data_IF_819047257900
#
_entry.id   IF_819047257900
#
_cell.length_a   1.000
_cell.length_b   1.000
_cell.length_c   1.000
_cell.angle_alpha   90.00
_cell.angle_beta   90.00
_cell.angle_gamma   90.00
#
_symmetry.space_group_name_H-M   'P 1'
#
loop_
_entity.id
_entity.type
_entity.pdbx_description
1 polymer ?
#
# COMPACT_ATOMS: atom_id res chain seq x y z
N UNK A 1 -7.31 12.86 -68.50
CA UNK A 1 -8.38 13.12 -67.66
C UNK A 1 -8.33 11.95 -66.38
N UNK A 2 -7.32 10.65 -66.93
CA UNK A 2 -7.05 9.76 -65.60
C UNK A 2 -5.88 10.77 -64.96
N UNK A 3 -4.83 10.90 -65.28
CA UNK A 3 -3.87 11.77 -64.49
C UNK A 3 -4.35 12.36 -63.73
N UNK A 4 -4.85 13.41 -63.48
CA UNK A 4 -5.44 14.71 -62.81
C UNK A 4 -6.33 13.67 -61.35
N UNK A 5 -7.19 12.75 -61.77
CA UNK A 5 -7.94 12.15 -61.14
C UNK A 5 -7.20 11.18 -59.82
N UNK A 6 -5.69 10.81 -60.20
CA UNK A 6 -4.49 9.96 -60.03
C UNK A 6 -4.12 10.42 -59.12
N UNK A 7 -3.63 11.93 -59.20
CA UNK A 7 -3.03 12.72 -58.57
C UNK A 7 -4.17 12.88 -57.18
N UNK A 8 -5.51 13.61 -57.25
CA UNK A 8 -5.98 14.02 -56.25
C UNK A 8 -6.42 12.63 -55.26
N UNK A 9 -6.53 11.34 -55.83
CA UNK A 9 -6.73 10.34 -55.04
C UNK A 9 -5.24 10.10 -53.98
N UNK A 10 -3.87 10.65 -54.77
CA UNK A 10 -2.89 10.25 -54.11
C UNK A 10 -2.57 11.57 -52.76
N UNK A 11 -3.19 12.52 -53.03
CA UNK A 11 -3.25 13.99 -52.32
C UNK A 11 -4.10 13.63 -50.99
N UNK A 12 -5.30 13.12 -51.54
CA UNK A 12 -6.31 12.61 -50.29
C UNK A 12 -5.30 11.63 -49.31
N UNK A 13 -5.16 10.62 -49.61
CA UNK A 13 -4.72 9.20 -49.10
C UNK A 13 -3.15 10.44 -48.20
N UNK A 14 -2.41 11.17 -48.65
CA UNK A 14 -1.23 11.66 -48.04
C UNK A 14 -1.46 12.82 -47.18
N UNK A 15 -2.67 13.98 -47.80
CA UNK A 15 -3.61 14.51 -46.23
C UNK A 15 -3.85 13.34 -45.36
N UNK A 16 -4.86 12.38 -45.52
CA UNK A 16 -5.08 11.50 -44.22
C UNK A 16 -4.36 11.20 -43.62
N UNK A 17 -2.32 10.86 -43.47
CA UNK A 17 -1.80 10.73 -42.69
C UNK A 17 -1.22 11.85 -41.56
N UNK A 18 -1.28 12.57 -42.63
CA UNK A 18 -0.64 13.94 -41.52
C UNK A 18 -1.85 14.36 -40.91
N UNK A 19 -2.66 13.92 -40.26
CA UNK A 19 -4.31 14.37 -39.59
C UNK A 19 -3.99 13.48 -38.10
N UNK A 20 -2.72 12.54 -38.21
CA UNK A 20 -2.73 11.21 -36.85
C UNK A 20 -2.34 12.47 -36.12
N UNK A 21 -3.58 12.49 -34.85
CA UNK A 21 -3.09 13.12 -33.77
C UNK A 21 -1.81 12.72 -33.13
N UNK A 22 -0.76 13.90 -32.72
CA UNK A 22 -0.30 13.25 -31.76
C UNK A 22 -1.29 12.02 -30.37
N UNK A 23 -0.45 11.04 -30.13
CA UNK A 23 -1.09 9.76 -29.42
C UNK A 23 -0.31 10.49 -28.00
N UNK A 24 -1.29 11.13 -27.70
CA UNK A 24 -1.04 11.88 -26.18
C UNK A 24 -1.32 10.08 -25.09
N UNK A 25 -0.02 9.34 -25.22
CA UNK A 25 -0.12 8.36 -23.96
C UNK A 25 -0.21 8.65 -22.58
N UNK A 26 -1.69 8.34 -22.08
CA UNK A 26 -2.22 8.72 -20.90
C UNK A 26 -1.16 8.10 -19.95
N UNK A 27 -0.94 9.16 -18.90
CA UNK A 27 -0.31 8.32 -17.94
C UNK A 27 -1.10 7.44 -16.90
N UNK A 28 0.11 6.15 -16.92
CA UNK A 28 -0.64 5.06 -16.07
C UNK A 28 -1.18 5.35 -14.92
N UNK A 29 -2.15 4.64 -14.75
CA UNK A 29 -2.92 5.43 -13.55
C UNK A 29 -2.26 5.07 -12.04
N UNK A 30 -0.80 4.67 -12.08
CA UNK A 30 -0.97 4.66 -10.50
C UNK A 30 0.56 5.78 -10.59
N UNK A 31 0.53 6.56 -11.93
CA UNK A 31 1.02 7.90 -12.07
C UNK A 31 0.17 8.98 -11.84
N UNK A 32 -0.77 8.80 -12.13
CA UNK A 32 -1.74 9.80 -11.98
C UNK A 32 -2.77 9.71 -10.66
N UNK A 33 -2.77 8.99 -10.00
CA UNK A 33 -3.41 8.29 -8.77
C UNK A 33 -2.47 8.24 -7.51
N UNK A 34 -1.21 8.10 -7.63
CA UNK A 34 -0.14 7.75 -6.72
C UNK A 34 -0.54 7.13 -5.85
N UNK A 35 -0.94 5.39 -7.14
CA UNK A 35 -0.30 4.75 -6.53
C UNK A 35 -1.91 3.96 -6.33
N UNK A 36 -3.10 5.04 -5.92
CA UNK A 36 -4.57 4.77 -5.65
C UNK A 36 -4.94 3.74 -6.51
N UNK A 37 -5.36 2.53 -6.40
CA UNK A 37 -5.96 1.58 -7.44
C UNK A 37 -6.84 0.79 -6.82
N UNK A 38 -8.11 0.09 -7.03
CA UNK A 38 -8.27 -0.47 -6.84
C UNK A 38 -7.85 -2.24 -7.31
N UNK A 39 -6.95 -2.14 -8.44
CA UNK A 39 -6.41 -3.08 -8.95
C UNK A 39 -5.72 -3.44 -8.24
N UNK A 40 -4.69 -3.00 -7.47
CA UNK A 40 -3.58 -2.93 -6.81
C UNK A 40 -4.13 -2.34 -4.96
N UNK A 41 -4.87 -3.21 -4.35
CA UNK A 41 -4.89 -2.30 -2.80
C UNK A 41 -3.30 -2.49 -2.20
N UNK A 42 -3.20 -1.40 -1.09
CA UNK A 42 -2.30 -1.44 -0.36
C UNK A 42 -2.38 -2.87 0.80
N UNK A 43 -3.90 -3.38 1.23
CA UNK A 43 -3.57 -4.13 2.06
C UNK A 43 -2.56 -5.56 1.31
N UNK A 44 -2.43 -5.68 0.08
CA UNK A 44 -1.97 -7.02 -0.98
C UNK A 44 -0.82 -6.60 -0.95
N UNK A 45 -0.04 -5.52 -2.08
CA UNK A 45 1.10 -4.83 -2.39
C UNK A 45 1.08 -3.43 -1.69
N UNK A 46 2.75 -3.64 -0.85
CA UNK A 46 3.43 -2.75 -0.61
C UNK A 46 4.31 -2.48 -1.49
N UNK A 47 3.89 -0.79 -1.71
CA UNK A 47 4.47 -0.12 -3.25
C UNK A 47 4.73 1.33 -2.82
N UNK A 48 5.74 1.57 -3.07
CA UNK A 48 5.96 3.28 -3.08
C UNK A 48 6.09 3.61 -3.89
N UNK A 49 5.67 4.90 -3.77
CA UNK A 49 5.35 5.94 -5.03
C UNK A 49 6.32 7.30 -4.59
N UNK A 50 6.63 7.88 -5.72
CA UNK A 50 7.60 9.14 -5.66
C UNK A 50 7.76 10.13 -6.59
N UNK A 51 7.77 11.35 -6.11
CA UNK A 51 7.92 12.56 -7.69
C UNK A 51 9.04 13.29 -7.83
N UNK A 52 9.54 13.63 -8.38
CA UNK A 52 10.84 13.98 -9.00
C UNK A 52 10.46 14.96 -9.61
N UNK A 53 10.91 16.41 -9.00
CA UNK A 53 11.14 17.68 -10.04
C UNK A 53 12.17 18.30 -10.04
N UNK A 54 12.50 18.29 -11.29
CA UNK A 54 14.06 18.61 -11.71
C UNK A 54 14.13 19.45 -12.93
N UNK A 55 14.72 19.75 -14.03
CA UNK A 55 15.27 19.98 -15.54
C UNK A 55 15.79 19.18 -15.94
N UNK A 56 16.92 18.51 -15.18
CA UNK A 56 17.55 17.15 -15.33
C UNK A 56 16.96 15.82 -15.87
N UNK A 57 16.79 14.61 -16.30
CA UNK A 57 15.84 13.84 -16.41
C UNK A 57 16.81 12.44 -15.37
N UNK A 58 18.14 12.83 -15.19
CA UNK A 58 18.79 11.91 -14.30
C UNK A 58 18.87 12.37 -13.31
N UNK A 59 18.57 13.40 -12.64
CA UNK A 59 18.23 14.31 -11.63
C UNK A 59 16.97 13.85 -10.80
N UNK A 60 15.27 14.02 -11.92
CA UNK A 60 14.26 13.61 -11.48
C UNK A 60 14.36 12.32 -11.47
N UNK A 61 15.21 11.36 -11.65
CA UNK A 61 14.78 9.60 -11.76
C UNK A 61 15.59 9.92 -10.42
N UNK A 62 16.60 10.36 -9.60
CA UNK A 62 17.10 9.92 -8.60
C UNK A 62 16.28 10.28 -7.68
N UNK A 63 15.40 11.73 -7.69
CA UNK A 63 14.64 12.28 -6.60
C UNK A 63 13.51 11.29 -6.45
N UNK A 64 13.29 10.72 -7.69
CA UNK A 64 11.71 10.54 -7.81
C UNK A 64 11.74 8.98 -6.83
N UNK A 65 12.92 7.98 -7.23
CA UNK A 65 13.21 7.01 -6.41
C UNK A 65 13.32 6.59 -5.14
N UNK A 66 14.46 8.16 -4.64
CA UNK A 66 14.49 8.32 -3.30
C UNK A 66 13.33 8.26 -2.33
N UNK A 67 12.30 9.38 -2.80
CA UNK A 67 11.41 9.49 -2.59
C UNK A 67 10.38 8.15 -2.10
N UNK A 68 9.94 7.38 -3.55
CA UNK A 68 9.76 6.51 -3.50
C UNK A 68 10.18 5.26 -2.38
N UNK A 69 11.23 5.37 -1.98
CA UNK A 69 12.06 4.36 -1.14
C UNK A 69 11.55 5.08 0.04
N UNK A 70 11.49 6.29 0.78
CA UNK A 70 10.75 7.03 2.03
C UNK A 70 8.92 6.46 1.74
N UNK A 71 8.60 6.75 1.36
CA UNK A 71 7.24 6.47 1.13
C UNK A 71 7.10 4.70 1.51
N UNK A 72 7.93 3.78 1.08
CA UNK A 72 7.88 2.62 0.53
C UNK A 72 7.98 1.99 2.39
N UNK A 73 9.43 2.63 3.25
CA UNK A 73 9.96 2.54 4.55
C UNK A 73 9.26 3.24 5.75
N UNK A 74 8.45 4.16 5.09
CA UNK A 74 7.01 4.31 6.15
C UNK A 74 5.99 3.86 6.31
N UNK A 75 5.94 2.93 5.42
CA UNK A 75 4.68 1.88 5.38
C UNK A 75 5.41 0.51 5.88
N UNK A 76 6.35 0.17 5.58
CA UNK A 76 7.03 -1.31 6.43
C UNK A 76 7.44 -0.75 8.06
N UNK A 77 7.50 0.86 8.41
CA UNK A 77 7.93 1.12 9.96
C UNK A 77 6.14 0.71 11.20
N UNK A 78 5.44 0.99 10.16
CA UNK A 78 3.95 1.19 10.28
C UNK A 78 3.69 -0.07 10.62
N UNK A 79 3.99 -1.10 9.27
CA UNK A 79 2.81 -2.26 9.32
C UNK A 79 4.28 -3.44 10.48
N UNK A 80 5.16 -3.16 10.93
CA UNK A 80 6.14 -3.74 11.47
C UNK A 80 5.59 -3.07 13.13
N UNK A 81 5.64 -2.27 13.05
CA UNK A 81 4.93 -1.46 14.73
C UNK A 81 3.64 -2.03 15.22
N UNK A 82 2.91 -2.26 14.20
CA UNK A 82 1.57 -2.70 14.65
C UNK A 82 1.36 -4.50 15.10
N UNK A 83 2.36 -4.89 14.08
CA UNK A 83 2.62 -6.48 13.97
C UNK A 83 3.26 -6.74 15.58
N UNK A 84 3.82 -6.27 15.93
CA UNK A 84 4.53 -6.08 17.23
C UNK A 84 3.84 -6.23 18.61
N UNK A 85 2.78 -4.72 18.31
CA UNK A 85 1.92 -4.14 19.13
C UNK A 85 0.91 -5.28 19.28
N UNK A 86 0.78 -5.90 18.40
CA UNK A 86 -0.52 -7.11 18.37
C UNK A 86 0.00 -7.82 19.01
N UNK A 87 1.41 -8.57 18.51
CA UNK A 87 2.32 -9.94 19.34
C UNK A 87 2.29 -9.71 20.98
N UNK A 88 2.67 -8.31 21.00
CA UNK A 88 2.63 -7.90 22.64
C UNK A 88 1.29 -8.48 23.20
N UNK A 89 0.50 -7.47 22.89
CA UNK A 89 -0.69 -7.72 23.31
C UNK A 89 -0.91 -9.55 23.50
N UNK A 90 -0.92 -10.33 22.77
CA UNK A 90 -1.27 -11.60 22.82
C UNK A 90 -0.14 -12.10 23.52
N UNK A 91 0.79 -11.88 23.91
CA UNK A 91 1.81 -12.30 24.92
C UNK A 91 1.45 -11.86 26.45
N UNK A 92 1.26 -10.23 26.40
CA UNK A 92 0.75 -9.90 28.02
C UNK A 92 -0.76 -10.81 28.05
N UNK A 93 -1.59 -11.05 27.53
CA UNK A 93 -2.69 -11.47 27.51
C UNK A 93 -2.57 -12.81 28.01
N UNK A 94 -1.54 -13.77 27.12
CA UNK A 94 -1.73 -15.18 27.64
C UNK A 94 -1.10 -15.37 29.37
N UNK A 95 0.17 -14.20 29.85
CA UNK A 95 0.40 -13.76 31.02
C UNK A 95 -0.34 -13.53 31.95
N UNK A 96 -1.37 -12.53 31.55
CA UNK A 96 -2.14 -12.03 32.78
C UNK A 96 -3.68 -13.67 32.69
N UNK A 97 -3.96 -13.95 31.85
CA UNK A 97 -4.04 -15.46 31.94
C UNK A 97 -3.77 -16.86 32.61
N UNK A 98 -2.29 -16.84 32.18
CA UNK A 98 -1.86 -17.45 33.27
C UNK A 98 -1.85 -17.61 35.13
N UNK A 99 -1.31 -15.85 34.95
CA UNK A 99 -1.91 -15.50 36.47
C UNK A 99 -3.31 -15.69 37.36
N UNK A 100 -4.00 -14.77 36.60
CA UNK A 100 -5.34 -15.23 37.03
C UNK A 100 -5.97 -16.67 37.37
N UNK A 101 -5.39 -17.87 36.49
CA UNK A 101 -5.67 -19.31 36.42
C UNK A 101 -5.06 -19.63 37.67
N UNK A 102 -3.73 -19.29 37.99
CA UNK A 102 -3.26 -19.74 39.08
C UNK A 102 -3.49 -19.26 40.62
N UNK A 103 -3.75 -17.64 40.72
CA UNK A 103 -4.77 -17.15 41.98
C UNK A 103 -6.34 -17.56 42.29
N UNK A 104 -6.65 -17.82 40.90
CA UNK A 104 -7.85 -18.83 41.66
C UNK A 104 -7.73 -20.14 42.09
N UNK A 105 -6.74 -20.83 41.42
CA UNK A 105 -6.43 -22.62 41.90
C UNK A 105 -5.64 -21.99 43.59
N UNK A 106 -4.86 -21.19 43.96
CA UNK A 106 -4.59 -21.21 45.31
C UNK A 106 -5.55 -20.25 46.13
N UNK A 107 -6.82 -19.44 45.67
CA UNK A 107 -7.98 -19.15 46.46
C UNK A 107 -8.79 -19.89 47.05
N UNK A 108 -8.54 -21.01 46.35
CA UNK A 108 -10.26 -22.01 46.74
C UNK A 108 -9.63 -22.93 48.32
N UNK A 109 -8.20 -22.89 48.35
CA UNK A 109 -7.98 -23.90 49.43
C UNK A 109 -8.20 -22.80 50.98
N UNK A 110 -8.65 -21.24 51.21
CA UNK A 110 -8.59 -20.33 52.22
C UNK A 110 -9.92 -20.63 52.73
N UNK A 111 -11.19 -21.28 51.88
CA UNK A 111 -12.34 -21.08 52.27
C UNK A 111 -13.36 -22.10 53.13
N UNK A 112 -12.68 -23.46 53.05
CA UNK A 112 -13.12 -24.33 53.65
C UNK A 112 -13.07 -24.44 55.01
N UNK A 113 -12.69 -23.86 56.12
CA UNK A 113 -11.83 -24.55 57.70
C UNK A 113 -12.92 -22.63 57.81
N UNK A 114 -13.87 -22.44 58.32
CA UNK A 114 -14.46 -21.45 59.50
C UNK A 114 -16.07 -22.48 59.52
N UNK A 115 -16.18 -23.60 59.88
CA UNK A 115 -17.19 -23.72 60.51
C UNK A 115 -17.69 -22.86 62.03
N UNK A 116 -18.51 -22.49 61.69
CA UNK A 116 -19.25 -21.44 62.87
C UNK A 116 -19.10 -22.28 64.38
N UNK A 117 -18.85 -22.49 65.30
CA UNK A 117 -19.16 -23.21 66.34
C UNK A 117 -20.92 -22.76 67.15
N UNK A 118 -21.71 -23.71 66.60
CA UNK A 118 -22.82 -23.64 67.65
C UNK A 118 -22.92 -23.15 68.79
N UNK A 119 -23.62 -22.19 69.35
CA UNK A 119 -24.37 -21.78 70.90
C UNK A 119 -25.13 -22.97 71.03
#
# INVERSE_FOLDING_TARGET
>A
MYYTIWRLIVCVILSSFLFLPPSDAQPPDWVANYGISARYPDSQYVTGYGFGESKNADERKKISTQDALLDLSAKFIVTIRDELIIKQRESDGIFWFILLMRTWTHGEHKYEERSIPCL
#
